data_IF_834438247490
#
_entry.id   IF_834438247490
#
_cell.length_a   1.000
_cell.length_b   1.000
_cell.length_c   1.000
_cell.angle_alpha   90.00
_cell.angle_beta   90.00
_cell.angle_gamma   90.00
#
_symmetry.space_group_name_H-M   'P 1'
#
loop_
_entity.id
_entity.type
_entity.pdbx_description
1 polymer ?
#
# COMPACT_ATOMS: atom_id res chain seq x y z
N UNK A 1 24.34 -1.09 2.17
CA UNK A 1 24.77 -2.35 1.54
C UNK A 1 25.79 -2.58 0.28
N UNK A 2 27.06 -2.92 0.27
CA UNK A 2 27.57 -3.36 -0.62
C UNK A 2 27.48 -4.13 -1.22
N UNK A 3 27.95 -4.60 -2.85
CA UNK A 3 27.93 -5.44 -3.56
C UNK A 3 29.56 -5.04 -4.34
N UNK A 4 30.27 -6.72 -4.06
CA UNK A 4 31.44 -6.62 -4.92
C UNK A 4 31.54 -6.97 -6.79
N UNK A 5 32.33 -6.32 -7.47
CA UNK A 5 32.51 -6.32 -8.97
C UNK A 5 31.75 -7.52 -8.94
N UNK A 6 32.47 -9.10 -8.67
CA UNK A 6 31.98 -10.11 -8.80
C UNK A 6 30.35 -10.60 -8.67
N UNK A 7 29.98 -10.43 -7.63
CA UNK A 7 28.79 -10.29 -6.92
C UNK A 7 27.89 -9.42 -7.74
N UNK A 8 28.25 -8.38 -8.66
CA UNK A 8 27.34 -7.90 -9.51
C UNK A 8 27.12 -8.55 -10.58
N UNK A 9 28.91 -9.10 -10.74
CA UNK A 9 28.94 -9.87 -12.64
C UNK A 9 27.79 -11.00 -12.38
N UNK A 10 28.11 -11.69 -11.51
CA UNK A 10 27.09 -13.17 -11.26
C UNK A 10 25.93 -12.83 -11.27
N UNK A 11 24.83 -11.80 -10.01
CA UNK A 11 23.35 -11.82 -10.47
C UNK A 11 23.31 -11.02 -11.73
N UNK A 12 24.09 -10.55 -12.96
CA UNK A 12 23.70 -9.91 -14.20
C UNK A 12 23.69 -11.48 -14.91
N UNK A 13 25.15 -12.39 -14.93
CA UNK A 13 24.93 -13.52 -15.78
C UNK A 13 23.63 -14.35 -15.02
N UNK A 14 23.27 -14.64 -13.87
CA UNK A 14 22.41 -15.50 -13.74
C UNK A 14 20.91 -14.96 -12.63
N UNK A 15 20.71 -13.68 -13.35
CA UNK A 15 19.43 -12.87 -13.02
C UNK A 15 18.06 -13.99 -13.58
N UNK A 16 17.99 -15.17 -14.66
CA UNK A 16 17.10 -15.95 -14.89
C UNK A 16 17.12 -17.16 -14.25
N UNK A 17 18.40 -17.30 -13.22
CA UNK A 17 18.59 -19.04 -13.13
C UNK A 17 18.03 -19.01 -12.04
N UNK A 18 16.76 -20.31 -11.44
CA UNK A 18 16.77 -20.79 -10.49
C UNK A 18 17.52 -20.75 -9.16
N UNK A 19 17.14 -20.00 -8.25
CA UNK A 19 17.82 -19.16 -6.39
C UNK A 19 18.13 -20.28 -6.04
N UNK A 20 17.30 -21.20 -5.71
CA UNK A 20 17.59 -22.64 -5.02
C UNK A 20 18.77 -23.75 -5.37
N UNK A 21 18.88 -23.59 -7.13
CA UNK A 21 19.97 -24.53 -8.07
C UNK A 21 21.05 -23.46 -7.74
N UNK A 22 20.92 -22.27 -7.75
CA UNK A 22 22.51 -21.44 -7.83
C UNK A 22 22.57 -21.46 -6.38
N UNK A 23 21.66 -21.54 -4.95
CA UNK A 23 22.30 -21.68 -3.75
C UNK A 23 23.34 -23.08 -3.55
N UNK A 24 22.64 -24.17 -3.87
CA UNK A 24 23.34 -25.17 -3.92
C UNK A 24 24.97 -25.02 -4.37
N UNK A 25 25.12 -24.38 -5.43
CA UNK A 25 26.38 -24.02 -5.98
C UNK A 25 27.11 -23.45 -5.62
N UNK A 26 26.81 -22.42 -4.40
CA UNK A 26 27.44 -21.86 -3.75
C UNK A 26 29.37 -21.62 -3.70
N UNK A 27 29.52 -23.38 -3.62
CA UNK A 27 31.11 -23.85 -3.41
C UNK A 27 31.99 -23.22 -4.62
N UNK A 28 31.41 -23.31 -5.65
CA UNK A 28 31.83 -23.01 -7.10
C UNK A 28 32.33 -21.51 -7.40
N UNK A 29 31.78 -20.89 -6.71
CA UNK A 29 31.64 -19.76 -6.75
C UNK A 29 32.35 -18.30 -5.82
N UNK A 30 33.50 -19.13 -5.25
CA UNK A 30 33.90 -18.69 -3.62
C UNK A 30 34.13 -17.18 -3.65
N UNK A 31 34.67 -16.43 -4.70
CA UNK A 31 35.06 -14.84 -4.43
C UNK A 31 33.09 -13.95 -4.82
N UNK A 32 32.37 -14.99 -4.76
CA UNK A 32 30.47 -14.06 -4.87
C UNK A 32 29.72 -14.43 -3.58
N UNK A 33 29.41 -12.84 -2.43
CA UNK A 33 28.70 -12.95 -1.86
C UNK A 33 27.01 -13.83 -2.39
N UNK A 34 27.34 -15.03 -2.24
CA UNK A 34 26.33 -15.99 -2.92
C UNK A 34 25.16 -15.76 -1.74
N UNK A 35 25.34 -15.21 -0.91
CA UNK A 35 23.53 -15.24 0.30
C UNK A 35 23.15 -13.82 -0.54
N UNK A 36 23.73 -12.55 -0.45
CA UNK A 36 23.48 -12.14 -0.95
C UNK A 36 22.99 -11.57 -2.83
N UNK A 37 23.95 -12.26 -3.56
CA UNK A 37 23.46 -12.54 -4.72
C UNK A 37 21.94 -13.40 -5.02
N UNK A 38 21.59 -14.03 -4.25
CA UNK A 38 20.35 -14.93 -4.43
C UNK A 38 19.33 -13.73 -4.11
N UNK A 39 19.40 -12.84 -2.96
CA UNK A 39 18.58 -11.88 -2.74
C UNK A 39 18.23 -11.52 -3.66
N UNK A 40 19.20 -10.32 -4.51
CA UNK A 40 19.25 -10.03 -5.46
C UNK A 40 18.61 -10.18 -6.76
N UNK A 41 18.54 -11.75 -6.88
CA UNK A 41 17.83 -12.70 -7.76
C UNK A 41 16.72 -12.27 -7.95
N UNK A 42 16.20 -12.97 -6.90
CA UNK A 42 15.19 -13.16 -6.09
C UNK A 42 14.47 -12.07 -6.32
N UNK A 43 14.61 -10.72 -5.79
CA UNK A 43 13.63 -9.86 -5.62
C UNK A 43 13.61 -8.99 -7.10
N UNK A 44 14.78 -9.23 -7.96
CA UNK A 44 14.79 -8.95 -9.40
C UNK A 44 13.20 -9.63 -10.04
N UNK A 45 13.80 -10.91 -10.35
CA UNK A 45 12.45 -11.98 -10.74
C UNK A 45 11.26 -11.65 -10.05
N UNK A 46 10.86 -11.35 -8.97
CA UNK A 46 9.68 -11.20 -8.04
C UNK A 46 9.16 -9.69 -8.71
N UNK A 47 9.98 -8.64 -9.20
CA UNK A 47 9.05 -7.43 -9.39
C UNK A 47 8.94 -7.57 -10.95
N UNK A 48 9.18 -8.98 -11.55
CA UNK A 48 8.71 -8.80 -13.21
C UNK A 48 7.48 -7.98 -13.07
N UNK A 49 6.50 -9.18 -12.62
CA UNK A 49 4.69 -8.73 -12.60
C UNK A 49 4.08 -8.11 -11.47
N UNK A 50 5.10 -7.81 -10.25
CA UNK A 50 4.95 -6.83 -9.22
C UNK A 50 4.84 -5.62 -9.29
N UNK A 51 5.82 -5.06 -10.08
CA UNK A 51 6.32 -3.55 -10.05
C UNK A 51 6.84 -3.24 -11.35
N UNK A 52 6.60 -3.74 -12.61
CA UNK A 52 6.98 -3.79 -13.90
C UNK A 52 8.60 -2.35 -14.13
N UNK A 53 8.15 -1.26 -13.86
CA UNK A 53 8.45 -0.24 -14.08
C UNK A 53 9.94 -0.17 -12.85
N UNK A 54 10.28 -1.02 -11.90
CA UNK A 54 11.53 -1.33 -11.32
C UNK A 54 11.84 -2.36 -11.96
N UNK A 55 11.65 -2.96 -12.51
CA UNK A 55 11.84 -4.31 -12.88
C UNK A 55 12.80 -4.10 -14.14
N UNK A 56 12.49 -2.92 -15.10
CA UNK A 56 13.05 -2.38 -16.08
C UNK A 56 13.82 -1.35 -15.78
N UNK A 57 14.24 -1.14 -14.19
CA UNK A 57 15.07 -0.08 -14.13
C UNK A 57 16.37 -1.28 -13.52
N UNK A 58 17.89 -0.34 -14.06
CA UNK A 58 18.92 -1.41 -14.28
C UNK A 58 19.80 -1.10 -12.83
N UNK A 59 20.34 -2.02 -11.84
CA UNK A 59 20.70 -0.94 -10.78
C UNK A 59 20.08 -1.06 -9.32
N UNK A 60 19.04 -1.57 -9.68
CA UNK A 60 18.26 -1.43 -8.51
C UNK A 60 18.65 -2.43 -7.22
N UNK A 61 18.60 -2.09 -6.20
CA UNK A 61 18.75 -3.19 -5.11
C UNK A 61 17.47 -3.86 -4.14
N UNK A 62 17.08 -4.80 -4.06
CA UNK A 62 16.15 -5.16 -3.22
C UNK A 62 16.52 -5.91 -2.33
N UNK A 63 15.30 -5.78 -1.39
CA UNK A 63 15.66 -6.01 -0.05
C UNK A 63 15.35 -7.65 0.43
N UNK A 64 15.23 -8.25 1.37
CA UNK A 64 14.49 -10.19 1.87
C UNK A 64 13.69 -10.18 1.67
N UNK A 65 13.42 -10.91 0.61
CA UNK A 65 12.17 -11.65 -0.03
C UNK A 65 10.88 -11.39 1.13
N UNK A 66 10.32 -11.76 1.89
CA UNK A 66 9.52 -10.78 3.30
C UNK A 66 9.09 -9.41 3.07
N UNK A 67 9.86 -8.62 3.36
CA UNK A 67 9.47 -6.91 3.12
C UNK A 67 9.36 -6.98 1.34
N UNK A 68 9.44 -7.76 0.71
CA UNK A 68 8.91 -7.23 -0.89
C UNK A 68 7.78 -7.94 -0.87
N UNK A 69 7.75 -8.91 -0.38
CA UNK A 69 6.32 -9.69 -0.61
C UNK A 69 4.84 -8.61 0.07
N UNK A 70 5.37 -8.08 0.89
CA UNK A 70 4.56 -6.97 2.01
C UNK A 70 4.50 -5.59 1.22
N UNK A 71 5.15 -5.41 0.34
CA UNK A 71 4.94 -4.26 -0.61
C UNK A 71 3.44 -3.92 -1.66
N UNK A 72 3.31 -2.46 -1.78
CA UNK A 72 2.23 -2.71 -2.92
C UNK A 72 2.91 -3.44 -4.28
N UNK A 73 1.81 -3.46 -5.27
CA UNK A 73 1.81 -3.41 -6.54
C UNK A 73 1.91 -2.47 -7.46
N UNK A 74 2.71 -2.28 -8.61
CA UNK A 74 2.67 -0.91 -9.23
C UNK A 74 1.47 -0.76 -9.67
N UNK A 75 0.38 -1.24 -9.41
CA UNK A 75 -1.00 -1.18 -10.06
C UNK A 75 -1.74 -0.85 -8.93
N UNK A 76 -1.61 -1.01 -7.30
CA UNK A 76 -2.26 -0.60 -6.35
C UNK A 76 -1.31 0.81 -6.02
N UNK A 77 -0.04 0.86 -6.15
CA UNK A 77 0.62 2.19 -6.08
C UNK A 77 0.47 3.44 -6.88
N UNK A 78 0.44 3.09 -8.52
CA UNK A 78 -0.20 4.30 -8.91
C UNK A 78 -1.88 4.66 -9.12
N UNK A 79 -2.49 3.68 -8.54
CA UNK A 79 -3.93 3.82 -7.84
C UNK A 79 -3.82 4.94 -7.10
N UNK A 80 -3.12 4.54 -5.78
CA UNK A 80 -3.29 5.44 -4.54
C UNK A 80 -2.37 6.56 -4.78
N UNK A 81 -1.17 6.90 -5.57
CA UNK A 81 -1.17 8.51 -6.61
C UNK A 81 -1.94 8.97 -6.98
N UNK A 82 -2.72 8.73 -7.85
CA UNK A 82 -4.36 9.25 -8.72
C UNK A 82 -5.23 9.88 -7.20
N UNK A 83 -5.18 9.59 -6.13
CA UNK A 83 -5.72 9.94 -5.21
C UNK A 83 -5.12 11.10 -4.89
N UNK A 84 -4.13 11.41 -4.43
CA UNK A 84 -3.45 12.71 -4.13
C UNK A 84 -2.24 13.24 -4.77
N UNK A 85 -2.65 14.59 -4.08
CA UNK A 85 -1.58 15.90 -5.24
C UNK A 85 -1.20 16.96 -4.39
N UNK A 86 0.09 17.45 -4.29
CA UNK A 86 0.05 18.43 -3.37
C UNK A 86 2.06 19.24 -3.78
N UNK A 87 2.16 20.24 -2.65
CA UNK A 87 3.67 20.84 -2.33
C UNK A 87 4.40 19.49 -1.80
N UNK A 88 3.90 19.09 -0.35
CA UNK A 88 4.82 18.11 0.29
C UNK A 88 4.11 16.95 0.81
N UNK A 89 4.86 15.91 0.58
CA UNK A 89 4.54 14.81 1.33
C UNK A 89 5.00 14.42 2.46
N UNK A 90 4.72 13.82 3.03
CA UNK A 90 5.58 13.23 4.37
C UNK A 90 5.22 11.26 4.26
N UNK A 91 5.64 10.19 4.10
CA UNK A 91 5.59 8.77 4.21
C UNK A 91 6.62 8.70 5.39
N UNK A 92 5.29 8.05 6.56
CA UNK A 92 5.68 8.04 8.12
C UNK A 92 6.11 6.43 8.34
N UNK A 93 5.92 5.72 7.08
CA UNK A 93 6.05 4.24 7.11
C UNK A 93 6.29 3.27 6.39
N UNK A 94 7.93 4.14 5.52
CA UNK A 94 8.59 3.97 3.98
C UNK A 94 9.09 2.69 3.84
N UNK A 95 8.87 1.39 4.34
CA UNK A 95 9.00 -0.08 4.24
C UNK A 95 10.09 -0.06 3.05
N UNK A 96 9.85 -0.72 1.93
CA UNK A 96 10.68 -0.60 1.01
C UNK A 96 10.55 0.40 -0.11
N UNK A 97 9.56 1.37 0.00
CA UNK A 97 9.22 2.53 -0.68
C UNK A 97 8.51 2.53 -1.96
N UNK A 98 7.86 1.34 -1.84
CA UNK A 98 7.06 1.78 -3.41
C UNK A 98 6.23 2.54 -3.33
N UNK A 99 5.30 2.38 -2.18
CA UNK A 99 4.12 3.52 -1.82
C UNK A 99 4.35 4.71 -2.57
N UNK A 100 5.77 5.19 -1.44
CA UNK A 100 6.25 6.58 -1.48
C UNK A 100 6.87 6.76 -3.20
N UNK A 101 7.29 5.76 -3.45
CA UNK A 101 8.10 6.54 -4.92
C UNK A 101 6.95 6.71 -5.95
N UNK A 102 6.01 6.26 -6.23
CA UNK A 102 4.74 6.46 -6.86
C UNK A 102 4.07 7.53 -6.26
N UNK A 103 3.56 7.68 -5.27
CA UNK A 103 3.15 9.29 -4.93
C UNK A 103 3.99 10.46 -4.82
N UNK A 104 5.82 10.45 -4.82
CA UNK A 104 6.25 11.33 -5.07
C UNK A 104 6.11 11.86 -6.45
N UNK A 105 5.63 11.18 -7.48
CA UNK A 105 5.11 11.87 -8.82
C UNK A 105 4.67 12.96 -8.81
N UNK A 106 3.56 12.96 -7.60
CA UNK A 106 2.22 14.29 -7.53
C UNK A 106 2.72 15.10 -6.49
N UNK A 107 4.51 15.14 -6.17
CA UNK A 107 4.54 16.32 -5.24
C UNK A 107 5.79 16.55 -5.31
N UNK A 108 6.12 18.01 -5.21
CA UNK A 108 7.64 18.62 -5.35
C UNK A 108 8.48 18.64 -3.85
N UNK A 109 8.39 18.25 -3.13
CA UNK A 109 9.44 17.54 -2.15
C UNK A 109 8.36 16.53 -1.06
N UNK A 110 8.98 15.47 -0.89
CA UNK A 110 9.12 14.18 -0.30
C UNK A 110 9.54 13.52 1.13
N UNK A 111 9.27 13.56 2.10
CA UNK A 111 10.00 12.97 2.87
C UNK A 111 9.82 11.39 3.34
N UNK A 112 10.50 10.79 2.89
CA UNK A 112 10.32 9.38 3.40
C UNK A 112 10.92 8.73 5.02
N UNK A 113 10.28 8.41 5.88
CA UNK A 113 10.54 8.32 7.19
C UNK A 113 10.84 6.02 7.76
N UNK A 114 11.68 5.47 7.91
CA UNK A 114 11.59 4.32 7.90
C UNK A 114 12.84 4.13 9.52
N UNK A 115 12.20 3.13 10.39
CA UNK A 115 13.00 2.64 11.33
C UNK A 115 13.94 1.49 11.35
N UNK A 116 14.21 1.23 9.96
CA UNK A 116 15.11 -0.16 9.61
C UNK A 116 16.39 0.32 8.81
N UNK A 117 17.22 0.99 9.28
CA UNK A 117 18.50 1.33 8.40
C UNK A 117 18.70 0.75 7.05
N UNK A 118 18.28 -0.79 6.95
CA UNK A 118 18.74 -1.16 5.77
C UNK A 118 18.01 -0.81 4.45
N UNK A 119 16.50 -0.78 5.14
CA UNK A 119 15.65 -0.34 3.84
C UNK A 119 15.86 1.24 3.25
N UNK A 120 16.33 2.01 4.59
CA UNK A 120 17.03 3.38 4.29
C UNK A 120 18.40 3.36 3.36
N UNK A 121 19.24 2.41 3.57
CA UNK A 121 19.87 2.37 2.58
C UNK A 121 19.42 2.19 1.08
N UNK A 122 18.57 1.15 1.03
CA UNK A 122 17.93 0.55 0.00
C UNK A 122 17.33 1.92 -0.75
N UNK A 123 16.73 2.45 -0.43
CA UNK A 123 15.32 3.54 -0.78
C UNK A 123 16.99 4.93 -0.82
N UNK A 124 17.74 5.01 -0.22
CA UNK A 124 18.85 6.09 -1.03
C UNK A 124 19.43 5.80 -2.02
N UNK A 125 19.90 4.54 -2.44
CA UNK A 125 20.39 3.86 -3.36
C UNK A 125 19.26 3.63 -4.63
N UNK A 126 18.00 3.39 -4.40
CA UNK A 126 17.29 3.09 -5.41
C UNK A 126 16.26 4.70 -5.86
N UNK A 127 15.59 5.45 -5.11
CA UNK A 127 15.67 6.92 -5.66
C UNK A 127 15.93 7.37 -6.88
N UNK A 128 16.92 7.52 -6.04
CA UNK A 128 17.95 8.55 -7.72
C UNK A 128 18.09 7.59 -8.87
N UNK A 129 18.16 6.38 -8.91
CA UNK A 129 17.93 5.63 -9.94
C UNK A 129 16.53 5.61 -10.81
N UNK A 130 15.77 5.59 -10.10
CA UNK A 130 14.20 6.09 -10.48
C UNK A 130 13.81 7.35 -10.89
N UNK A 131 14.78 8.77 -10.84
CA UNK A 131 14.71 9.56 -10.93
C UNK A 131 13.57 10.75 -9.72
N UNK A 132 13.92 10.02 -9.07
CA UNK A 132 13.05 10.65 -7.84
C UNK A 132 14.31 11.13 -6.98
N UNK A 133 15.02 12.39 -7.32
CA UNK A 133 15.72 12.93 -6.41
C UNK A 133 15.30 13.68 -5.15
N UNK A 134 14.17 14.32 -5.78
CA UNK A 134 13.56 15.04 -4.49
C UNK A 134 12.63 14.39 -3.14
N UNK A 135 13.36 13.00 -3.21
CA UNK A 135 12.73 12.13 -1.63
C UNK A 135 14.05 12.76 -0.92
N UNK A 136 13.89 13.00 0.08
CA UNK A 136 15.07 13.03 1.21
C UNK A 136 13.90 11.95 2.04
N UNK A 137 15.11 10.98 2.44
CA UNK A 137 15.65 9.56 3.11
C UNK A 137 15.75 9.93 4.57
N UNK A 138 15.02 9.32 5.42
CA UNK A 138 15.22 9.83 6.87
C UNK A 138 15.52 8.60 7.58
N UNK A 139 16.33 7.97 8.53
CA UNK A 139 16.35 6.60 9.36
C UNK A 139 15.43 7.36 10.43
N UNK A 140 14.41 6.71 11.35
CA UNK A 140 13.50 7.38 12.55
C UNK A 140 12.34 6.42 13.00
N UNK A 141 11.76 6.68 13.56
CA UNK A 141 10.52 6.59 14.21
C UNK A 141 9.54 7.64 13.36
N UNK A 142 8.55 7.05 12.56
CA UNK A 142 7.79 7.86 11.74
C UNK A 142 6.48 8.98 13.12
N UNK A 143 6.28 8.40 14.07
CA UNK A 143 5.26 8.78 14.97
C UNK A 143 6.23 9.93 15.67
N UNK A 144 7.55 9.85 16.28
CA UNK A 144 8.81 10.39 16.38
C UNK A 144 8.58 11.98 15.74
N UNK A 145 9.01 11.84 14.56
CA UNK A 145 8.86 12.83 13.21
C UNK A 145 7.90 13.09 13.28
N UNK A 146 6.17 12.70 12.82
CA UNK A 146 4.89 13.40 13.64
C UNK A 146 4.65 14.84 14.17
N UNK A 147 5.61 14.19 15.34
CA UNK A 147 5.51 15.26 16.36
C UNK A 147 5.82 16.19 16.44
N UNK A 148 7.15 16.41 15.42
CA UNK A 148 8.28 17.74 15.68
C UNK A 148 8.21 18.33 13.66
N UNK A 149 7.12 17.66 13.34
CA UNK A 149 7.51 18.17 11.55
C UNK A 149 6.47 19.07 11.22
N UNK A 150 6.91 20.36 10.16
CA UNK A 150 5.62 21.26 9.73
C UNK A 150 4.56 20.19 9.60
N UNK A 151 3.61 21.46 9.26
CA UNK A 151 2.31 20.78 8.31
C UNK A 151 3.02 20.63 7.27
N UNK A 152 2.06 20.09 5.96
CA UNK A 152 2.27 19.38 4.95
C UNK A 152 0.99 19.40 3.92
N UNK A 153 0.85 18.85 3.21
CA UNK A 153 -0.03 18.77 2.10
C UNK A 153 -0.65 17.36 2.23
N UNK A 154 0.01 16.08 2.17
CA UNK A 154 -0.31 14.92 2.21
C UNK A 154 0.50 14.28 3.61
N UNK A 155 -0.02 13.41 4.30
CA UNK A 155 0.68 12.30 4.80
C UNK A 155 0.17 10.64 4.85
N UNK A 156 1.03 9.97 4.36
CA UNK A 156 0.91 8.56 4.26
C UNK A 156 1.06 8.13 5.29
N UNK A 157 0.75 6.82 5.44
CA UNK A 157 0.73 5.58 6.97
C UNK A 157 0.69 4.76 5.59
N UNK A 158 1.27 3.33 6.41
CA UNK A 158 1.05 2.03 6.15
C UNK A 158 1.21 0.90 7.53
N UNK A 159 0.58 1.09 8.14
CA UNK A 159 0.52 0.71 9.59
C UNK A 159 0.36 -0.81 9.40
N UNK A 160 1.87 -1.48 10.36
CA UNK A 160 2.52 -2.89 10.35
C UNK A 160 1.02 -3.48 11.18
N UNK A 161 1.07 -4.56 10.93
CA UNK A 161 -0.15 -5.40 11.94
C UNK A 161 0.97 -6.09 13.22
N UNK A 162 0.31 -5.34 14.62
CA UNK A 162 1.13 -6.21 15.62
C UNK A 162 0.67 -7.81 15.85
N UNK A 163 1.73 -8.16 15.70
CA UNK A 163 1.30 -9.77 16.37
C UNK A 163 2.13 -10.82 16.78
N UNK A 164 1.62 -9.94 18.07
CA UNK A 164 2.64 -10.46 19.09
C UNK A 164 2.14 -12.01 19.80
N UNK A 165 1.07 -12.36 19.24
CA UNK A 165 0.27 -13.63 19.86
C UNK A 165 -0.20 -14.48 18.82
N UNK A 166 -0.19 -13.96 17.30
CA UNK A 166 -0.73 -14.76 15.89
C UNK A 166 -2.43 -15.02 16.11
N UNK A 167 -2.59 -14.31 16.87
CA UNK A 167 -4.27 -13.71 16.64
C UNK A 167 -4.45 -12.98 15.12
N UNK A 168 -5.77 -13.45 15.06
CA UNK A 168 -6.77 -12.54 13.63
C UNK A 168 -6.58 -10.95 13.73
N UNK A 169 -5.70 -10.14 13.14
CA UNK A 169 -6.08 -9.08 13.62
C UNK A 169 -7.00 -8.22 12.92
N UNK A 170 -8.10 -7.65 13.69
CA UNK A 170 -9.41 -6.90 12.76
C UNK A 170 -9.62 -6.06 12.89
N UNK A 171 -9.13 -5.10 14.01
CA UNK A 171 -9.87 -3.38 14.39
C UNK A 171 -8.13 -2.90 13.92
N UNK A 172 -8.26 -1.57 13.93
CA UNK A 172 -6.89 -0.73 13.74
C UNK A 172 -6.24 -0.30 14.81
N UNK A 173 -6.53 -0.48 16.25
CA UNK A 173 -5.70 -0.74 17.01
C UNK A 173 -4.86 -1.75 17.47
N UNK A 174 -4.74 -2.87 16.78
CA UNK A 174 -3.80 -3.58 16.68
C UNK A 174 -2.57 -3.09 15.35
N UNK A 175 -3.02 -2.15 14.95
CA UNK A 175 -2.25 -1.89 14.21
C UNK A 175 -0.62 -1.04 14.85
N UNK A 176 0.56 -0.97 14.27
CA UNK A 176 1.59 -0.43 14.62
C UNK A 176 1.84 0.74 13.80
N UNK A 177 2.02 1.78 13.63
CA UNK A 177 1.44 2.74 14.60
C UNK A 177 0.02 2.74 15.18
N UNK A 178 -0.74 2.83 15.98
CA UNK A 178 -2.10 3.12 15.96
C UNK A 178 -2.84 4.21 15.68
N UNK A 179 -3.23 3.95 14.70
CA UNK A 179 -3.53 6.01 14.07
C UNK A 179 -4.76 6.03 14.16
N UNK A 180 -5.61 5.66 15.16
CA UNK A 180 -6.62 6.06 15.56
C UNK A 180 -6.44 7.04 16.89
N UNK A 181 -5.38 6.66 17.22
CA UNK A 181 -4.82 7.78 18.83
C UNK A 181 -4.01 8.58 17.91
N UNK A 182 -3.52 8.74 16.95
CA UNK A 182 -2.98 9.57 15.95
C UNK A 182 -3.45 10.86 14.93
N UNK A 183 -5.06 10.07 14.96
CA UNK A 183 -6.05 11.08 14.42
C UNK A 183 -5.89 12.43 13.91
N UNK A 184 -5.88 12.99 15.11
CA UNK A 184 -6.00 14.68 15.59
C UNK A 184 -4.66 14.84 15.05
N UNK A 185 -3.21 14.36 15.77
CA UNK A 185 -2.23 15.71 15.24
C UNK A 185 -1.90 15.05 13.89
N UNK A 186 -2.55 13.99 13.06
CA UNK A 186 -2.10 13.64 11.50
C UNK A 186 -2.73 14.78 10.75
N UNK A 187 -4.53 14.98 11.56
CA UNK A 187 -5.04 16.18 10.74
C UNK A 187 -4.56 17.85 11.06
N UNK A 188 -3.65 17.75 11.93
CA UNK A 188 -3.30 18.84 12.85
C UNK A 188 -1.96 19.07 11.63
N UNK A 189 -1.53 18.44 11.48
CA UNK A 189 -0.24 18.46 10.74
C UNK A 189 -0.58 18.03 8.54
N UNK A 190 -1.49 17.36 8.27
CA UNK A 190 -1.66 17.29 7.04
C UNK A 190 -2.77 17.41 6.58
N UNK A 191 -2.94 18.05 5.35
CA UNK A 191 -3.86 18.90 5.03
C UNK A 191 -5.29 17.50 4.27
N UNK A 192 -4.48 16.71 3.89
CA UNK A 192 -5.10 15.05 3.59
C UNK A 192 -4.02 13.91 4.31
N UNK A 193 -4.27 13.07 4.89
CA UNK A 193 -4.03 11.98 5.61
C UNK A 193 -4.47 10.91 4.63
N UNK A 194 -3.68 10.18 4.00
CA UNK A 194 -4.10 8.44 3.53
C UNK A 194 -3.59 7.55 4.37
N UNK A 195 -3.98 6.81 4.58
CA UNK A 195 -3.44 5.11 5.50
C UNK A 195 -4.22 3.92 4.46
N UNK A 196 -2.96 3.11 4.26
CA UNK A 196 -3.33 1.93 3.39
C UNK A 196 -3.16 1.22 4.98
N UNK A 197 -4.73 -0.04 4.76
CA UNK A 197 -4.76 -1.21 5.87
C UNK A 197 -4.97 -2.32 5.02
N UNK A 198 -4.44 -3.26 5.52
CA UNK A 198 -4.51 -4.89 5.56
C UNK A 198 -5.94 -5.13 5.07
N UNK A 199 -6.26 -6.12 3.94
CA UNK A 199 -7.68 -6.39 3.47
C UNK A 199 -8.26 -7.27 4.84
N UNK A 200 -7.45 -7.84 5.42
CA UNK A 200 -7.69 -8.38 6.87
C UNK A 200 -8.33 -7.68 7.41
N UNK A 201 -8.31 -6.43 7.65
CA UNK A 201 -9.01 -5.32 8.29
C UNK A 201 -10.76 -4.99 7.89
N UNK A 202 -11.31 -4.91 9.34
CA UNK A 202 -13.12 -4.69 9.13
C UNK A 202 -13.16 -3.36 8.95
N UNK A 203 -13.44 -2.95 7.51
CA UNK A 203 -14.13 -1.92 7.13
C UNK A 203 -14.85 -1.00 7.75
N UNK A 204 -15.41 -1.65 8.59
CA UNK A 204 -16.85 -0.63 9.11
C UNK A 204 -16.35 -0.26 11.02
N UNK A 205 -15.46 -1.05 11.43
CA UNK A 205 -14.86 -0.90 12.48
C UNK A 205 -13.69 0.16 12.15
N UNK A 206 -13.14 0.13 11.00
CA UNK A 206 -11.86 0.95 10.69
C UNK A 206 -12.49 2.39 10.33
N UNK A 207 -13.98 2.54 9.59
CA UNK A 207 -14.50 4.01 9.56
C UNK A 207 -15.26 4.44 10.83
N UNK A 208 -15.81 3.30 12.24
CA UNK A 208 -16.17 3.49 12.97
C UNK A 208 -15.16 4.40 14.45
N UNK A 209 -13.73 3.58 14.04
CA UNK A 209 -12.59 4.16 15.18
C UNK A 209 -12.44 5.40 14.82
N UNK A 210 -12.59 5.60 13.32
CA UNK A 210 -11.89 7.37 12.68
C UNK A 210 -12.64 7.87 12.74
N UNK A 211 -12.63 9.27 13.04
CA UNK A 211 -13.74 10.19 13.06
C UNK A 211 -13.71 10.97 11.66
N UNK A 212 -12.59 11.44 11.12
CA UNK A 212 -12.17 12.45 10.02
C UNK A 212 -12.53 11.47 8.52
N UNK A 213 -12.83 10.16 8.35
CA UNK A 213 -12.45 9.43 7.42
C UNK A 213 -13.73 10.51 6.15
N UNK A 214 -13.14 11.03 4.80
CA UNK A 214 -13.75 11.61 4.53
C UNK A 214 -14.00 10.45 2.73
N UNK A 215 -13.24 9.34 2.97
CA UNK A 215 -13.40 8.20 1.75
C UNK A 215 -12.77 7.35 2.19
N UNK A 216 -13.62 6.18 1.76
CA UNK A 216 -12.78 4.93 1.96
C UNK A 216 -12.98 3.81 0.83
N UNK A 217 -11.44 3.55 0.37
CA UNK A 217 -11.49 2.54 -0.99
C UNK A 217 -11.18 1.25 -0.34
N UNK A 218 -11.77 0.55 -1.32
CA UNK A 218 -11.11 -1.04 -1.45
C UNK A 218 -10.70 -1.40 -2.60
N UNK A 219 -9.20 -1.89 -3.05
CA UNK A 219 -8.65 -2.27 -3.72
C UNK A 219 -8.66 -3.17 -3.87
N UNK A 220 -8.90 -4.06 -5.33
CA UNK A 220 -8.66 -5.47 -5.55
C UNK A 220 -7.99 -5.58 -6.75
N UNK A 221 -7.26 -6.41 -7.78
CA UNK A 221 -6.47 -6.82 -8.69
C UNK A 221 -7.06 -8.31 -8.98
N UNK A 222 -7.60 -8.38 -9.89
CA UNK A 222 -7.94 -9.84 -10.82
C UNK A 222 -8.85 -10.56 -9.82
N UNK A 223 -9.68 -9.92 -8.78
CA UNK A 223 -10.41 -10.29 -8.03
C UNK A 223 -9.83 -11.11 -6.67
N UNK A 224 -8.96 -9.83 -6.19
CA UNK A 224 -8.47 -10.34 -4.87
C UNK A 224 -8.17 -9.00 -4.33
N UNK A 225 -9.13 -8.80 -3.24
CA UNK A 225 -8.55 -7.59 -2.43
C UNK A 225 -7.20 -7.68 -1.44
N UNK A 226 -6.74 -6.05 -2.31
CA UNK A 226 -4.98 -6.12 -1.68
C UNK A 226 -4.56 -5.00 -0.67
N UNK A 227 -6.00 -4.31 -0.60
CA UNK A 227 -5.77 -3.38 0.90
C UNK A 227 -6.99 -2.43 0.76
N UNK A 228 -7.03 -2.15 1.77
CA UNK A 228 -8.10 -1.35 2.49
C UNK A 228 -7.40 0.16 2.30
N UNK A 229 -7.99 1.64 1.12
CA UNK A 229 -7.60 2.59 2.32
C UNK A 229 -8.51 3.42 2.44
N UNK A 230 -7.77 4.57 3.66
CA UNK A 230 -8.79 5.44 4.34
C UNK A 230 -8.15 7.21 3.91
N UNK A 231 -9.22 7.80 3.43
CA UNK A 231 -8.80 9.47 3.48
C UNK A 231 -9.24 9.96 4.27
N UNK A 232 -8.52 10.63 5.07
CA UNK A 232 -9.03 11.46 6.11
C UNK A 232 -8.34 13.47 5.54
N UNK A 233 -9.84 13.75 5.68
CA UNK A 233 -9.66 15.34 5.80
C UNK A 233 -9.65 16.14 7.17
N UNK A 234 -9.20 17.55 7.51
CA UNK A 234 -10.01 18.13 8.86
C UNK A 234 -11.12 18.67 8.37
N UNK A 235 -12.57 18.89 8.64
CA UNK A 235 -13.30 18.62 8.46
C UNK A 235 -13.49 20.38 8.39
N UNK A 236 -13.97 20.37 7.38
CA UNK A 236 -14.88 22.22 6.59
C UNK A 236 -15.30 22.69 8.37
N UNK A 237 -15.09 24.05 9.09
CA UNK A 237 -15.79 24.66 10.10
C UNK A 237 -17.07 24.16 9.97
N UNK A 238 -17.96 23.70 8.69
CA UNK A 238 -19.16 23.19 8.90
C UNK A 238 -19.62 21.96 9.87
N UNK A 239 -21.01 22.57 10.76
CA UNK A 239 -21.04 21.45 11.89
C UNK A 239 -21.71 20.45 11.44
N UNK A 240 -21.34 19.93 9.91
CA UNK A 240 -21.67 18.77 9.41
C UNK A 240 -20.66 17.85 9.51
N UNK A 241 -19.84 17.41 10.32
CA UNK A 241 -19.15 16.06 9.74
C UNK A 241 -19.92 15.15 9.25
N UNK A 242 -19.56 14.80 7.80
CA UNK A 242 -20.48 13.51 6.94
C UNK A 242 -20.57 12.64 8.15
N UNK A 243 -21.75 12.16 8.18
CA UNK A 243 -21.99 10.66 9.22
C UNK A 243 -21.18 9.49 8.72
N UNK A 244 -20.35 8.67 9.57
CA UNK A 244 -20.01 7.57 9.49
C UNK A 244 -21.18 6.64 7.92
N UNK A 245 -22.08 7.11 7.98
CA UNK A 245 -23.11 6.26 7.29
C UNK A 245 -23.13 6.80 5.72
N UNK A 246 -22.72 8.63 5.55
CA UNK A 246 -22.90 9.30 4.27
C UNK A 246 -21.36 8.87 3.61
N UNK A 247 -20.67 8.76 4.01
CA UNK A 247 -18.93 8.54 3.15
C UNK A 247 -18.91 7.71 2.36
N UNK A 248 -18.39 8.75 0.49
CA UNK A 248 -18.14 7.54 -0.22
C UNK A 248 -17.71 6.29 0.22
N UNK A 249 -17.43 5.40 -0.01
CA UNK A 249 -17.09 3.85 0.04
C UNK A 249 -16.95 3.34 -1.84
N UNK A 250 -15.64 3.57 -2.07
CA UNK A 250 -15.48 3.28 -3.29
C UNK A 250 -14.44 1.64 -3.35
N UNK A 251 -15.23 0.96 -4.28
CA UNK A 251 -14.91 -0.30 -4.64
C UNK A 251 -14.09 0.01 -5.74
N UNK A 252 -12.69 -0.59 -6.25
CA UNK A 252 -12.04 -0.89 -7.47
C UNK A 252 -11.52 -2.16 -7.37
N UNK A 253 -11.64 -2.73 -9.02
CA UNK A 253 -11.39 -3.95 -8.94
C UNK A 253 -10.35 -3.70 -10.99
N UNK A 254 -9.17 -3.90 -10.59
CA UNK A 254 -8.11 -3.85 -11.52
C UNK A 254 -8.17 -5.30 -12.38
N UNK A 255 -9.04 -5.55 -13.25
CA UNK A 255 -8.95 -7.10 -13.92
C UNK A 255 -9.23 -7.05 -15.83
N UNK A 256 -8.41 -7.70 -16.27
CA UNK A 256 -8.73 -7.97 -17.62
C UNK A 256 -8.10 -6.69 -18.54
N UNK A 257 -7.30 -5.16 -17.63
CA UNK A 257 -6.90 -4.59 -18.46
C UNK A 257 -8.32 -3.27 -18.49
N UNK A 258 -9.17 -3.88 -18.08
CA UNK A 258 -10.73 -2.73 -17.29
C UNK A 258 -10.47 -2.54 -15.76
N UNK A 259 -11.11 -1.45 -15.36
CA UNK A 259 -11.40 -0.78 -13.91
C UNK A 259 -12.47 -1.10 -13.80
N UNK A 260 -13.17 -2.02 -12.86
CA UNK A 260 -14.35 -1.79 -12.39
C UNK A 260 -14.32 -1.13 -10.91
N UNK A 261 -15.38 0.18 -11.03
CA UNK A 261 -15.57 0.81 -10.15
C UNK A 261 -17.14 1.44 -9.53
N UNK A 262 -17.20 0.88 -8.58
CA UNK A 262 -18.71 1.14 -7.65
C UNK A 262 -18.51 1.96 -6.84
N UNK A 263 -19.72 3.07 -6.45
CA UNK A 263 -19.60 3.91 -5.46
C UNK A 263 -21.09 3.85 -4.32
N UNK A 264 -20.69 3.81 -3.31
CA UNK A 264 -21.62 3.70 -2.58
C UNK A 264 -21.12 4.48 -1.12
N UNK A 265 -22.72 4.59 -0.32
CA UNK A 265 -22.87 4.45 0.67
C UNK A 265 -23.18 4.02 2.05
N UNK A 266 -23.08 3.54 3.31
CA UNK A 266 -23.48 2.50 3.92
C UNK A 266 -25.33 3.37 4.37
N UNK A 267 -25.49 4.46 3.92
CA UNK A 267 -26.97 4.83 4.00
C UNK A 267 -27.93 4.19 3.13
N UNK A 268 -27.34 4.43 1.48
CA UNK A 268 -27.58 4.38 0.36
C UNK A 268 -27.49 2.22 0.01
N UNK A 269 -26.92 1.53 1.11
CA UNK A 269 -26.85 0.27 1.48
C UNK A 269 -28.19 -0.34 2.66
N UNK A 270 -27.94 0.66 3.30
CA UNK A 270 -29.35 0.01 4.07
C UNK A 270 -30.78 0.37 3.61
N UNK A 271 -31.03 1.57 2.64
CA UNK A 271 -32.20 1.93 2.68
C UNK A 271 -32.25 1.24 1.37
N UNK A 272 -31.71 0.07 0.57
CA UNK A 272 -31.82 -0.80 -0.52
C UNK A 272 -32.64 -1.80 -0.35
N UNK A 273 -33.65 -2.08 -0.65
CA UNK A 273 -34.61 -3.06 -1.30
C UNK A 273 -33.94 -4.37 -1.64
N UNK A 274 -33.94 -5.50 -1.24
CA UNK A 274 -33.74 -6.41 -2.51
C UNK A 274 -35.12 -7.43 -2.72
N UNK A 275 -35.31 -7.72 -4.24
CA UNK A 275 -36.08 -8.67 -4.51
C UNK A 275 -35.37 -10.06 -4.62
N UNK A 276 -36.10 -10.78 -4.19
CA UNK A 276 -35.33 -12.32 -3.90
C UNK A 276 -36.51 -12.75 -4.80
N UNK A 277 -35.56 -14.00 -5.82
CA UNK A 277 -36.77 -14.48 -6.15
C UNK A 277 -35.95 -16.45 -5.93
N UNK A 278 -37.22 -17.40 -6.07
CA UNK A 278 -36.94 -18.40 -6.01
C UNK A 278 -36.93 -19.34 -7.55
N UNK A 279 -36.63 -18.65 -8.60
CA UNK A 279 -36.24 -19.13 -9.95
C UNK A 279 -34.84 -18.69 -9.93
N UNK A 280 -34.16 -19.90 -10.58
CA UNK A 280 -32.91 -19.42 -11.20
C UNK A 280 -32.51 -19.36 -12.67
N UNK A 281 -31.98 -17.70 -13.23
CA UNK A 281 -31.88 -17.36 -14.69
C UNK A 281 -31.16 -18.28 -15.19
N UNK A 282 -30.80 -17.44 -16.43
CA UNK A 282 -29.73 -18.44 -16.82
C UNK A 282 -28.67 -17.95 -16.74
N UNK A 283 -28.34 -17.16 -15.85
CA UNK A 283 -26.62 -16.25 -15.61
C UNK A 283 -26.92 -16.02 -14.32
N UNK A 284 -26.05 -16.61 -13.57
CA UNK A 284 -25.35 -16.48 -12.03
C UNK A 284 -24.49 -15.45 -11.97
N UNK A 285 -24.38 -14.56 -10.92
CA UNK A 285 -23.32 -13.01 -11.16
C UNK A 285 -22.83 -13.07 -9.52
N UNK A 286 -21.77 -12.88 -9.79
CA UNK A 286 -21.46 -12.88 -7.88
C UNK A 286 -20.58 -11.30 -8.41
N UNK A 287 -20.89 -10.36 -7.44
CA UNK A 287 -19.96 -9.39 -7.08
C UNK A 287 -18.36 -9.47 -7.05
N UNK A 288 -17.55 -8.90 -7.19
CA UNK A 288 -16.51 -8.90 -7.34
C UNK A 288 -16.38 -8.49 -6.04
N UNK A 289 -14.70 -8.59 -5.63
CA UNK A 289 -14.25 -9.25 -4.42
C UNK A 289 -14.17 -7.60 -3.36
N UNK A 290 -13.82 -6.61 -4.31
CA UNK A 290 -14.18 -5.52 -3.48
C UNK A 290 -15.29 -4.74 -2.59
N UNK A 291 -16.34 -5.42 -3.82
CA UNK A 291 -17.62 -4.84 -3.54
C UNK A 291 -18.18 -6.21 -2.37
N UNK A 292 -17.84 -7.05 -1.92
CA UNK A 292 -17.85 -7.93 -1.52
C UNK A 292 -17.62 -7.82 -0.09
N UNK A 293 -15.64 -7.43 -0.06
CA UNK A 293 -15.21 -7.21 1.00
C UNK A 293 -15.92 -5.79 1.69
N UNK A 294 -16.50 -4.88 0.82
CA UNK A 294 -17.29 -3.72 0.91
C UNK A 294 -18.34 -3.96 1.88
N UNK A 295 -18.95 -4.91 1.61
CA UNK A 295 -20.36 -5.41 2.36
C UNK A 295 -21.24 -4.44 1.59
N UNK A 296 -21.50 -4.74 0.23
CA UNK A 296 -22.42 -3.41 -0.65
C UNK A 296 -23.51 -5.20 -1.06
N UNK A 297 -24.13 -5.71 -0.12
CA UNK A 297 -25.07 -6.38 -0.66
C UNK A 297 -25.89 -6.56 -1.70
N UNK A 298 -26.65 -5.34 -0.60
CA UNK A 298 -28.08 -5.18 -0.99
C UNK A 298 -28.26 -4.40 -3.00
N UNK A 299 -27.08 -3.47 -2.48
CA UNK A 299 -26.85 -2.47 -4.14
C UNK A 299 -26.37 -3.23 -4.87
N UNK A 300 -25.51 -4.28 -4.69
CA UNK A 300 -24.90 -5.58 -5.63
C UNK A 300 -26.16 -6.06 -6.77
N UNK A 301 -27.09 -6.36 -5.78
CA UNK A 301 -28.38 -7.34 -6.75
C UNK A 301 -29.36 -6.42 -7.18
N UNK A 302 -29.30 -5.11 -7.15
CA UNK A 302 -30.22 -4.25 -8.17
C UNK A 302 -29.20 -3.80 -9.12
N UNK A 303 -28.15 -3.50 -9.44
CA UNK A 303 -27.03 -3.66 -10.99
C UNK A 303 -26.73 -4.61 -11.52
N UNK A 304 -27.11 -5.82 -10.89
CA UNK A 304 -26.86 -7.17 -12.35
C UNK A 304 -27.63 -7.43 -12.92
#
# INVERSE_FOLDING_TARGET
>A
MYLSPETILFIREHRNDDVHSLALQAKRYPQVDMPLAIVQIAGWQATVSKIPSWHATEGLLYPRHLSLEQCSSEVTALYKASLVHGEGLVDLTGGFGIDCAFLATQFKTVTYIERQEELCELAMHNFPLLGLKHIRVQNGDGVEYLQQMPAVDCIFLDPARRNEHGGKTVAISDCEPNVATLEKLLLEKGKQVMIKLSPMLDLSLAIRDMQHVSEAHIVSVNNECKELLLLLRPGDDSPEIPSAMSQPIVCINFANQEIQRFVFTRESEQATECSYTHEIGTYLYEPNASILKAGAFRLSLIHI
#
